data_IF_980973158369
#
_entry.id   IF_980973158369
#
_cell.length_a   1.000
_cell.length_b   1.000
_cell.length_c   1.000
_cell.angle_alpha   90.00
_cell.angle_beta   90.00
_cell.angle_gamma   90.00
#
_symmetry.space_group_name_H-M   'P 1'
#
loop_
_entity.id
_entity.type
_entity.pdbx_description
1 polymer ?
#
# COMPACT_ATOMS: atom_id res chain seq x y z
N UNK A 1 6.35 53.19 -22.46
CA UNK A 1 6.17 54.42 -22.10
C UNK A 1 4.88 55.46 -22.47
N UNK A 2 3.95 55.76 -21.79
CA UNK A 2 3.11 56.49 -21.94
C UNK A 2 1.57 56.07 -22.85
N UNK A 3 0.36 56.59 -23.05
CA UNK A 3 -0.88 56.87 -22.35
C UNK A 3 -1.73 57.22 -22.64
N UNK A 4 -2.78 57.55 -22.00
CA UNK A 4 -4.19 58.02 -22.35
C UNK A 4 -4.96 57.25 -23.71
N UNK A 5 -6.52 56.69 -23.23
CA UNK A 5 -7.18 57.46 -22.19
C UNK A 5 -7.77 58.87 -23.33
N UNK A 6 -8.78 59.06 -23.62
CA UNK A 6 -10.36 59.29 -22.88
C UNK A 6 -11.45 59.42 -23.58
N UNK A 7 -12.49 59.07 -22.93
CA UNK A 7 -14.38 60.11 -23.32
C UNK A 7 -15.05 58.59 -23.90
N UNK A 8 -16.35 58.98 -23.54
CA UNK A 8 -17.34 59.80 -22.95
C UNK A 8 -18.47 58.98 -22.66
N UNK A 9 -19.61 58.93 -21.37
CA UNK A 9 -19.96 60.24 -20.88
C UNK A 9 -20.87 59.79 -19.88
N UNK A 10 -20.94 59.92 -18.65
CA UNK A 10 -21.65 61.37 -18.02
C UNK A 10 -22.79 61.82 -18.50
N UNK A 11 -23.80 62.10 -17.20
CA UNK A 11 -24.40 61.78 -16.08
C UNK A 11 -25.26 61.91 -15.35
N UNK A 12 -25.79 61.69 -14.37
CA UNK A 12 -26.94 61.96 -13.13
C UNK A 12 -28.34 61.13 -13.25
N UNK A 13 -28.98 61.89 -12.11
CA UNK A 13 -29.05 62.09 -10.93
C UNK A 13 -30.71 62.57 -10.16
N UNK A 14 -30.65 61.52 -9.69
CA UNK A 14 -32.25 61.71 -8.84
C UNK A 14 -33.14 63.37 -8.69
N UNK A 15 -33.91 63.01 -8.64
CA UNK A 15 -34.65 63.57 -6.97
C UNK A 15 -36.28 62.99 -7.28
N UNK A 16 -36.80 62.65 -5.72
CA UNK A 16 -38.32 62.45 -4.91
C UNK A 16 -39.46 61.98 -5.90
N UNK A 17 -39.66 61.15 -5.34
CA UNK A 17 -41.16 60.68 -4.90
C UNK A 17 -42.75 60.10 -6.11
N UNK A 18 -43.42 59.33 -6.06
CA UNK A 18 -44.38 58.86 -4.77
C UNK A 18 -44.90 57.76 -5.56
N UNK A 19 -45.29 57.12 -4.07
CA UNK A 19 -46.50 55.64 -4.18
C UNK A 19 -46.47 54.94 -5.05
N UNK A 20 -46.75 53.96 -4.14
CA UNK A 20 -47.42 52.01 -4.04
C UNK A 20 -47.78 51.74 -5.45
N UNK A 21 -47.52 50.34 -5.09
CA UNK A 21 -48.49 49.57 -4.87
C UNK A 21 -47.52 47.94 -4.56
N UNK A 22 -48.59 47.49 -3.89
CA UNK A 22 -48.00 46.00 -3.26
C UNK A 22 -47.58 44.87 -3.74
N UNK A 23 -46.32 44.39 -3.76
CA UNK A 23 -46.21 42.60 -4.29
C UNK A 23 -45.26 41.95 -2.83
N UNK A 24 -46.46 41.10 -2.49
CA UNK A 24 -45.83 40.51 -1.07
C UNK A 24 -44.83 39.21 -1.69
N UNK A 25 -43.70 39.85 -0.76
CA UNK A 25 -42.39 38.86 -1.12
C UNK A 25 -42.66 37.52 -0.49
N UNK A 26 -43.07 36.63 -1.62
CA UNK A 26 -42.87 35.10 -0.36
C UNK A 26 -41.51 34.19 -0.23
N UNK A 27 -41.07 34.11 0.62
CA UNK A 27 -39.82 33.65 0.88
C UNK A 27 -39.98 31.90 0.78
N UNK A 28 -39.95 31.49 -0.49
CA UNK A 28 -40.22 30.28 -0.91
C UNK A 28 -39.55 29.68 -2.19
N UNK A 29 -38.26 29.51 -2.17
CA UNK A 29 -37.40 28.20 -2.96
C UNK A 29 -35.78 28.41 -2.56
N UNK A 30 -35.38 27.68 -1.75
CA UNK A 30 -34.09 27.21 -1.97
C UNK A 30 -34.70 25.98 -2.84
N UNK A 31 -33.38 25.53 -3.98
CA UNK A 31 -34.09 24.14 -4.56
C UNK A 31 -33.22 23.49 -3.68
N UNK A 32 -33.76 21.99 -3.65
CA UNK A 32 -33.87 21.15 -2.63
C UNK A 32 -32.63 20.77 -2.83
N UNK A 33 -31.58 20.24 -1.56
CA UNK A 33 -30.40 19.65 -1.34
C UNK A 33 -30.69 18.34 -2.73
N UNK A 34 -29.28 18.53 -3.21
CA UNK A 34 -29.53 16.80 -4.02
C UNK A 34 -29.70 16.00 -3.48
N UNK A 35 -30.55 15.41 -4.11
CA UNK A 35 -30.57 14.00 -3.45
C UNK A 35 -29.31 12.18 -3.65
N UNK A 36 -28.97 11.68 -3.38
CA UNK A 36 -28.03 11.08 -3.62
C UNK A 36 -28.32 10.28 -4.83
N UNK A 37 -29.64 10.24 -4.72
CA UNK A 37 -29.52 9.72 -6.72
C UNK A 37 -29.14 10.58 -7.62
N UNK A 38 -28.84 11.25 -7.38
CA UNK A 38 -28.78 12.73 -7.94
C UNK A 38 -27.26 13.44 -8.53
N UNK A 39 -26.73 12.78 -6.77
CA UNK A 39 -24.97 13.23 -6.64
C UNK A 39 -24.91 11.94 -7.65
N UNK A 40 -25.05 10.91 -7.36
CA UNK A 40 -24.59 9.73 -7.68
C UNK A 40 -24.74 9.68 -9.49
N UNK A 41 -25.74 9.89 -10.00
CA UNK A 41 -25.99 9.73 -11.55
C UNK A 41 -25.79 11.06 -12.37
N UNK A 42 -25.71 12.48 -11.68
CA UNK A 42 -25.76 13.83 -12.38
C UNK A 42 -23.82 14.00 -12.04
N UNK A 43 -23.25 13.53 -11.00
CA UNK A 43 -22.15 13.92 -10.97
C UNK A 43 -20.89 12.99 -11.94
N UNK A 44 -21.63 12.06 -13.05
CA UNK A 44 -20.92 11.51 -13.76
C UNK A 44 -20.57 12.15 -15.25
N UNK A 45 -19.18 11.60 -15.64
CA UNK A 45 -19.19 12.39 -17.18
C UNK A 45 -19.99 11.68 -18.12
N UNK A 46 -19.62 12.50 -18.98
CA UNK A 46 -20.89 11.95 -20.32
C UNK A 46 -20.71 10.93 -21.03
N UNK A 47 -19.44 10.31 -21.10
CA UNK A 47 -18.87 9.03 -21.38
C UNK A 47 -19.66 7.71 -20.74
N UNK A 48 -19.57 8.07 -19.25
CA UNK A 48 -20.63 6.95 -18.47
C UNK A 48 -21.90 6.96 -18.47
N UNK A 49 -23.03 7.90 -19.04
CA UNK A 49 -23.82 7.64 -19.80
C UNK A 49 -24.23 7.00 -21.02
N UNK A 50 -23.21 5.64 -20.92
CA UNK A 50 -23.52 4.69 -21.81
C UNK A 50 -23.82 3.71 -21.38
N UNK A 51 -23.65 3.78 -20.10
CA UNK A 51 -24.67 2.49 -19.40
C UNK A 51 -26.30 2.53 -19.60
N UNK A 52 -26.62 0.96 -19.32
CA UNK A 52 -27.44 1.22 -20.10
C UNK A 52 -28.68 1.52 -19.83
N UNK A 53 -30.10 2.11 -20.15
CA UNK A 53 -31.00 2.54 -19.30
C UNK A 53 -31.37 2.02 -18.12
N UNK A 54 -31.65 0.56 -18.34
CA UNK A 54 -32.08 -0.58 -17.08
C UNK A 54 -30.87 -0.55 -15.91
N UNK A 55 -29.92 -0.47 -16.12
CA UNK A 55 -28.53 0.02 -15.03
C UNK A 55 -28.69 1.29 -14.17
N UNK A 56 -29.33 2.34 -15.10
CA UNK A 56 -29.26 3.59 -14.45
C UNK A 56 -30.60 3.76 -13.60
N UNK A 57 -31.84 3.00 -14.38
CA UNK A 57 -32.88 3.04 -13.33
C UNK A 57 -32.83 1.92 -11.95
N UNK A 58 -32.24 0.97 -12.50
CA UNK A 58 -31.87 0.15 -11.02
C UNK A 58 -31.17 1.09 -9.94
N UNK A 59 -29.79 1.77 -10.15
CA UNK A 59 -29.08 2.07 -9.57
C UNK A 59 -30.04 3.31 -9.03
N UNK A 60 -31.21 4.94 -9.61
CA UNK A 60 -32.29 5.09 -9.07
C UNK A 60 -33.15 4.66 -8.31
N UNK A 61 -33.25 3.41 -8.90
CA UNK A 61 -34.35 2.64 -7.77
C UNK A 61 -34.04 2.47 -6.09
N UNK A 62 -32.80 1.91 -6.25
CA UNK A 62 -31.47 1.56 -4.78
C UNK A 62 -31.24 2.97 -4.11
N UNK A 63 -30.65 4.14 -4.77
CA UNK A 63 -30.53 5.22 -4.06
C UNK A 63 -32.01 5.68 -3.54
N UNK A 64 -33.12 5.69 -4.07
CA UNK A 64 -34.32 5.83 -3.56
C UNK A 64 -34.45 5.03 -2.32
N UNK A 65 -34.39 3.77 -1.95
CA UNK A 65 -34.09 2.86 -0.65
C UNK A 65 -33.40 3.66 0.55
N UNK A 66 -31.97 3.49 0.12
CA UNK A 66 -30.92 3.96 0.68
C UNK A 66 -31.54 5.51 1.66
N UNK A 67 -32.50 6.30 0.43
CA UNK A 67 -32.82 7.97 0.86
C UNK A 67 -33.80 7.31 1.84
N UNK A 68 -34.67 6.62 1.86
CA UNK A 68 -36.01 6.95 2.38
C UNK A 68 -35.30 5.67 3.81
N UNK A 69 -34.53 4.86 4.02
CA UNK A 69 -34.20 4.12 5.29
C UNK A 69 -33.35 5.61 5.69
N UNK A 70 -32.39 5.82 5.03
CA UNK A 70 -31.67 6.99 5.96
C UNK A 70 -32.59 8.23 6.11
N UNK A 71 -33.89 9.02 6.24
CA UNK A 71 -34.96 9.26 6.56
C UNK A 71 -35.28 8.87 7.75
N UNK A 72 -35.57 7.45 7.45
CA UNK A 72 -36.06 6.64 8.55
C UNK A 72 -35.50 6.35 9.98
N UNK A 73 -33.71 6.81 9.43
CA UNK A 73 -32.96 6.55 10.59
C UNK A 73 -32.93 7.62 11.59
N UNK A 74 -33.81 8.41 11.60
CA UNK A 74 -33.93 9.92 12.50
C UNK A 74 -35.22 9.60 13.53
N UNK A 75 -35.90 8.70 13.14
CA UNK A 75 -36.88 7.85 14.16
C UNK A 75 -36.59 6.75 14.65
N UNK A 76 -36.49 6.25 16.24
CA UNK A 76 -36.35 5.22 16.81
C UNK A 76 -36.58 4.11 16.93
N UNK A 77 -36.15 3.11 16.00
CA UNK A 77 -36.12 2.03 15.58
C UNK A 77 -34.90 1.06 15.25
N UNK A 78 -34.83 0.33 16.28
CA UNK A 78 -33.78 -0.54 16.25
C UNK A 78 -33.73 -1.24 15.14
N UNK A 79 -33.23 -1.06 14.12
CA UNK A 79 -33.17 -2.28 12.86
C UNK A 79 -32.32 -3.61 13.56
N UNK A 80 -32.70 -4.86 13.12
CA UNK A 80 -32.16 -6.04 13.38
C UNK A 80 -30.74 -5.94 11.90
N UNK A 81 -30.02 -7.10 13.15
CA UNK A 81 -28.59 -7.61 12.31
C UNK A 81 -28.99 -7.36 10.41
N UNK A 82 -29.77 -8.51 10.42
CA UNK A 82 -30.00 -8.90 9.10
C UNK A 82 -30.59 -7.19 7.89
N UNK A 83 -31.22 -6.29 8.29
CA UNK A 83 -31.86 -5.34 7.82
C UNK A 83 -30.84 -4.60 7.66
N UNK A 84 -29.65 -4.46 8.54
CA UNK A 84 -28.56 -3.61 8.53
C UNK A 84 -27.72 -4.18 7.24
N UNK A 85 -27.27 -5.53 7.42
CA UNK A 85 -26.46 -6.09 6.21
C UNK A 85 -27.04 -6.04 4.95
N UNK A 86 -28.37 -6.11 5.01
CA UNK A 86 -28.93 -5.60 3.36
C UNK A 86 -28.93 -4.42 3.15
N UNK A 87 -29.21 -3.61 3.87
CA UNK A 87 -28.77 -2.15 3.61
C UNK A 87 -27.56 -1.67 3.69
N UNK A 88 -26.51 -2.22 3.80
CA UNK A 88 -25.59 -1.95 3.33
C UNK A 88 -24.63 -2.84 2.52
N UNK A 89 -25.45 -3.91 2.21
CA UNK A 89 -25.01 -4.66 0.69
C UNK A 89 -25.82 -3.81 -0.36
N UNK A 90 -26.86 -3.18 -0.17
CA UNK A 90 -27.36 -2.19 -1.02
C UNK A 90 -26.85 -1.13 -1.25
N UNK A 91 -25.96 -0.68 -0.10
CA UNK A 91 -24.73 0.31 -0.11
C UNK A 91 -23.92 0.78 -0.61
N UNK A 92 -23.00 -0.69 -0.51
CA UNK A 92 -21.93 -1.12 -1.71
C UNK A 92 -22.43 -1.15 -2.98
N UNK A 93 -23.22 -1.79 -3.21
CA UNK A 93 -23.49 -2.01 -4.98
C UNK A 93 -23.17 -0.65 -5.64
N UNK A 94 -24.64 0.42 -4.84
CA UNK A 94 -24.48 1.61 -5.72
C UNK A 94 -23.76 2.36 -5.01
N UNK A 95 -22.78 2.24 -4.41
CA UNK A 95 -21.41 3.31 -4.29
C UNK A 95 -20.48 2.55 -5.30
N UNK A 96 -19.91 1.10 -5.01
CA UNK A 96 -18.82 1.02 -5.38
C UNK A 96 -18.86 1.20 -6.97
N UNK A 97 -19.95 0.63 -7.71
CA UNK A 97 -19.67 0.76 -9.16
C UNK A 97 -20.08 1.76 -9.61
N UNK A 98 -20.84 2.61 -9.67
CA UNK A 98 -21.32 4.24 -9.99
C UNK A 98 -19.66 4.78 -9.79
N UNK A 99 -19.36 5.07 -9.20
CA UNK A 99 -18.33 5.76 -8.40
C UNK A 99 -17.04 5.25 -8.85
N UNK A 100 -16.44 4.12 -8.41
CA UNK A 100 -15.14 3.67 -8.78
C UNK A 100 -14.93 3.51 -10.13
N UNK A 101 -15.66 2.71 -10.67
CA UNK A 101 -15.90 1.98 -12.15
C UNK A 101 -15.42 3.28 -13.16
N UNK A 102 -16.21 5.06 -12.86
CA UNK A 102 -15.99 5.82 -13.40
C UNK A 102 -14.42 6.57 -13.17
N UNK A 103 -14.03 6.28 -12.00
CA UNK A 103 -12.75 6.89 -11.87
C UNK A 103 -11.58 6.23 -12.23
N UNK A 104 -11.89 5.14 -12.62
CA UNK A 104 -11.59 3.90 -13.48
C UNK A 104 -11.19 4.49 -15.10
N UNK A 105 -12.39 5.51 -15.59
CA UNK A 105 -12.37 5.53 -16.60
C UNK A 105 -10.94 6.55 -17.42
N UNK A 106 -10.40 6.76 -18.41
CA UNK A 106 -9.24 6.93 -18.84
C UNK A 106 -9.55 8.29 -19.59
N UNK A 107 -11.26 9.21 -19.39
CA UNK A 107 -11.78 10.12 -20.05
C UNK A 107 -10.83 11.59 -19.95
N UNK A 108 -10.07 12.28 -20.78
CA UNK A 108 -9.35 13.18 -20.75
C UNK A 108 -9.76 14.57 -20.61
N UNK A 109 -11.13 14.55 -20.19
CA UNK A 109 -11.92 15.81 -19.97
C UNK A 109 -12.57 15.65 -18.72
N UNK A 110 -12.38 14.28 -17.92
CA UNK A 110 -13.02 13.92 -16.57
C UNK A 110 -12.35 15.60 -15.51
N UNK A 111 -13.23 15.49 -14.97
CA UNK A 111 -12.73 16.66 -13.77
C UNK A 111 -12.25 15.49 -12.44
N UNK A 112 -11.02 15.16 -12.51
CA UNK A 112 -10.23 14.18 -12.00
C UNK A 112 -10.23 14.49 -10.33
N UNK A 113 -10.28 16.06 -10.26
CA UNK A 113 -10.44 16.12 -8.45
C UNK A 113 -11.54 16.26 -8.06
N UNK A 114 -12.80 16.44 -8.64
CA UNK A 114 -13.88 16.27 -8.33
C UNK A 114 -14.11 14.43 -8.25
N UNK A 115 -13.89 14.23 -9.01
CA UNK A 115 -14.14 12.67 -8.64
C UNK A 115 -13.01 11.85 -7.82
N UNK A 116 -11.74 12.00 -7.47
CA UNK A 116 -11.24 12.11 -6.47
C UNK A 116 -11.81 12.44 -5.10
N UNK A 117 -12.57 13.45 -4.86
CA UNK A 117 -13.06 13.95 -3.85
C UNK A 117 -14.11 12.77 -3.51
N UNK A 118 -14.95 12.87 -4.61
CA UNK A 118 -16.34 11.70 -4.41
C UNK A 118 -15.66 10.53 -4.50
N UNK A 119 -14.73 9.81 -4.76
CA UNK A 119 -14.40 8.19 -4.35
C UNK A 119 -13.93 8.72 -2.68
N UNK A 120 -13.13 9.63 -2.31
CA UNK A 120 -12.38 9.51 -1.07
C UNK A 120 -13.45 9.42 0.35
N UNK A 121 -14.98 10.16 -0.30
CA UNK A 121 -16.24 10.24 0.95
C UNK A 121 -17.00 8.96 0.66
N UNK A 122 -16.83 8.07 -0.41
CA UNK A 122 -17.42 6.91 -0.71
C UNK A 122 -16.72 5.59 -0.56
N UNK A 123 -15.30 5.64 -0.10
CA UNK A 123 -14.86 5.17 0.58
C UNK A 123 -14.67 5.21 2.31
N UNK A 124 -14.70 6.28 2.29
CA UNK A 124 -15.21 6.86 3.62
C UNK A 124 -16.90 6.09 4.40
N UNK A 125 -17.54 6.22 3.25
CA UNK A 125 -18.88 5.69 3.90
C UNK A 125 -18.84 4.19 3.74
N UNK A 126 -18.26 3.74 2.78
CA UNK A 126 -18.25 1.92 2.91
C UNK A 126 -17.09 1.38 4.06
N UNK A 127 -16.42 2.10 4.74
CA UNK A 127 -15.72 1.96 5.52
C UNK A 127 -16.66 1.69 7.16
N UNK A 128 -17.25 3.09 7.01
CA UNK A 128 -18.16 2.65 7.84
C UNK A 128 -19.19 1.45 7.70
N UNK A 129 -19.76 1.41 6.55
CA UNK A 129 -20.92 0.44 6.47
C UNK A 129 -19.90 -1.23 6.80
N UNK A 130 -18.78 -1.49 6.24
CA UNK A 130 -17.89 -2.50 6.96
C UNK A 130 -17.72 -2.40 8.77
N UNK A 131 -17.52 -1.10 9.09
CA UNK A 131 -17.34 -1.40 10.83
C UNK A 131 -18.96 -1.68 11.38
N UNK A 132 -20.38 -1.38 10.85
CA UNK A 132 -21.24 -1.38 11.40
C UNK A 132 -21.75 -3.00 10.88
N UNK A 133 -21.23 -3.64 9.55
CA UNK A 133 -21.63 -5.02 9.87
C UNK A 133 -20.68 -5.28 8.89
N UNK A 134 -19.58 -6.11 9.69
CA UNK A 134 -18.39 -6.55 9.32
C UNK A 134 -18.46 -7.98 7.51
N UNK A 135 -19.74 -8.55 8.20
CA UNK A 135 -20.46 -9.74 7.32
C UNK A 135 -20.57 -9.24 6.01
N UNK A 136 -20.85 -8.55 5.59
CA UNK A 136 -21.22 -7.43 4.89
C UNK A 136 -20.39 -7.89 3.17
N UNK A 137 -19.14 -8.29 3.54
CA UNK A 137 -18.01 -8.57 3.11
C UNK A 137 -18.25 -9.96 2.59
N UNK A 138 -18.99 -11.02 3.06
CA UNK A 138 -19.00 -12.30 3.10
C UNK A 138 -20.38 -12.54 2.23
N UNK A 139 -21.59 -11.71 2.46
CA UNK A 139 -22.44 -11.66 1.70
C UNK A 139 -22.74 -12.05 0.28
N UNK A 140 -23.20 -13.01 -0.47
CA UNK A 140 -23.16 -13.71 -1.44
C UNK A 140 -24.85 -12.88 -1.66
N UNK A 141 -25.40 -12.97 -2.89
CA UNK A 141 -26.91 -12.90 -3.95
C UNK A 141 -27.22 -14.15 -4.72
N UNK A 142 -28.66 -13.93 -4.64
CA UNK A 142 -29.02 -15.14 -5.89
C UNK A 142 -28.72 -15.35 -7.19
N UNK A 143 -27.83 -14.34 -7.68
CA UNK A 143 -27.82 -13.71 -9.02
C UNK A 143 -28.60 -12.80 -9.63
N UNK A 144 -29.91 -12.66 -9.13
CA UNK A 144 -31.02 -11.74 -9.42
C UNK A 144 -31.23 -10.69 -8.65
N UNK A 145 -30.77 -10.45 -7.20
CA UNK A 145 -30.95 -9.30 -6.97
C UNK A 145 -30.53 -7.97 -7.24
N UNK A 146 -29.62 -7.69 -7.94
CA UNK A 146 -28.96 -6.70 -8.61
C UNK A 146 -28.39 -7.38 -10.41
N UNK A 147 -28.64 -6.08 -10.74
CA UNK A 147 -28.16 -6.33 -12.32
C UNK A 147 -26.64 -7.02 -12.92
N UNK A 148 -25.81 -6.08 -12.20
CA UNK A 148 -24.21 -5.71 -12.26
C UNK A 148 -23.27 -6.82 -11.47
N UNK A 149 -24.00 -7.55 -10.77
CA UNK A 149 -23.46 -8.45 -9.86
C UNK A 149 -24.13 -9.96 -9.70
N UNK A 150 -23.11 -11.08 -9.79
CA UNK A 150 -23.75 -12.31 -9.58
C UNK A 150 -23.65 -12.53 -8.31
N UNK A 151 -23.58 -14.29 -8.29
CA UNK A 151 -23.35 -15.23 -7.02
C UNK A 151 -22.59 -15.07 -6.13
N UNK A 152 -21.49 -14.49 -6.51
CA UNK A 152 -19.95 -14.29 -5.95
C UNK A 152 -19.83 -13.61 -4.08
N UNK A 153 -19.18 -13.33 -3.79
CA UNK A 153 -19.38 -13.10 -2.88
C UNK A 153 -18.85 -11.02 -2.75
N UNK A 154 -19.34 -10.28 -1.80
CA UNK A 154 -19.45 -9.07 -2.14
C UNK A 154 -17.99 -8.68 -2.03
N UNK A 155 -16.54 -9.19 -1.41
CA UNK A 155 -15.57 -9.01 -1.60
C UNK A 155 -14.76 -8.69 -2.66
N UNK A 156 -14.77 -10.23 -3.16
CA UNK A 156 -14.65 -10.70 -4.78
C UNK A 156 -14.93 -9.76 -6.11
N UNK A 157 -16.49 -8.95 -6.10
CA UNK A 157 -17.02 -8.09 -6.67
C UNK A 157 -16.03 -6.56 -6.27
N UNK A 158 -16.16 -6.53 -5.30
CA UNK A 158 -15.84 -5.39 -4.81
C UNK A 158 -13.63 -5.07 -4.76
N UNK A 159 -13.46 -5.93 -4.53
CA UNK A 159 -11.41 -5.98 -4.43
C UNK A 159 -11.74 -5.26 -5.78
N UNK A 160 -11.33 -6.03 -6.64
CA UNK A 160 -11.10 -5.78 -8.12
C UNK A 160 -11.13 -4.42 -8.56
N UNK A 161 -12.21 -3.74 -7.74
CA UNK A 161 -12.85 -2.20 -8.77
C UNK A 161 -11.95 -1.08 -7.24
N UNK A 162 -11.76 -1.08 -6.06
CA UNK A 162 -10.97 -0.68 -5.66
C UNK A 162 -9.32 -0.56 -5.40
N UNK A 163 -8.95 -1.63 -6.13
CA UNK A 163 -7.30 -1.88 -6.07
C UNK A 163 -7.33 -1.22 -7.30
N UNK A 164 -7.70 -1.10 -8.37
CA UNK A 164 -7.55 -0.51 -9.49
C UNK A 164 -7.42 0.57 -9.57
N UNK A 165 -7.57 1.26 -8.72
CA UNK A 165 -7.23 2.72 -8.36
C UNK A 165 -5.95 3.10 -7.53
N UNK A 166 -5.54 2.48 -6.77
CA UNK A 166 -3.97 2.28 -6.35
C UNK A 166 -3.06 2.05 -7.64
N UNK A 167 -2.27 3.21 -6.84
CA UNK A 167 -0.88 3.34 -7.91
C UNK A 167 -1.92 4.60 -9.12
N UNK A 168 -2.43 4.50 -9.57
CA UNK A 168 -2.96 5.24 -10.96
C UNK A 168 -2.72 7.13 -11.11
N UNK A 169 -1.32 7.37 -11.20
CA UNK A 169 -0.99 8.60 -11.73
C UNK A 169 -2.14 9.55 -12.22
N UNK A 170 -3.33 9.81 -12.70
CA UNK A 170 -4.19 10.69 -12.86
C UNK A 170 -5.22 10.71 -11.39
N UNK A 171 -5.11 9.73 -11.09
CA UNK A 171 -5.73 9.63 -8.92
C UNK A 171 -5.02 9.29 -7.75
N UNK A 172 -3.77 9.66 -7.74
CA UNK A 172 -2.85 9.07 -6.65
C UNK A 172 -3.12 9.91 -5.23
N UNK A 173 -3.74 10.53 -5.13
CA UNK A 173 -4.63 11.28 -3.74
C UNK A 173 -5.61 10.26 -3.07
N UNK A 174 -6.13 9.51 -4.05
CA UNK A 174 -7.15 8.13 -3.61
C UNK A 174 -6.44 7.04 -2.99
N UNK A 175 -4.96 7.00 -3.16
CA UNK A 175 -3.99 5.84 -2.54
C UNK A 175 -4.13 5.69 -1.05
N UNK A 176 -4.13 6.46 -0.35
CA UNK A 176 -4.31 6.51 1.11
C UNK A 176 -5.20 6.12 1.51
N UNK A 177 -6.58 6.76 0.96
CA UNK A 177 -7.58 6.34 1.22
C UNK A 177 -8.29 4.65 1.10
N UNK A 178 -7.43 3.89 0.14
CA UNK A 178 -7.60 2.83 -0.11
C UNK A 178 -7.10 1.64 0.98
N UNK A 179 -5.71 2.86 1.00
CA UNK A 179 -4.88 1.86 1.93
C UNK A 179 -5.31 1.53 3.67
N UNK A 180 -5.88 2.82 3.93
CA UNK A 180 -6.56 2.85 4.99
C UNK A 180 -7.91 2.09 5.02
N UNK A 181 -8.35 1.73 3.55
CA UNK A 181 -9.44 1.18 3.95
C UNK A 181 -9.30 -0.44 4.09
N UNK A 182 -8.03 -0.92 3.17
CA UNK A 182 -7.69 -2.20 3.12
C UNK A 182 -7.03 -2.36 4.72
N UNK A 183 -6.44 -1.71 5.34
CA UNK A 183 -6.05 -1.69 6.61
C UNK A 183 -7.04 -1.93 8.03
N UNK A 184 -7.58 -1.27 7.34
CA UNK A 184 -8.88 -1.44 8.46
C UNK A 184 -9.84 -2.46 7.98
N UNK A 185 -10.09 -3.10 7.24
CA UNK A 185 -11.18 -4.51 6.65
C UNK A 185 -10.10 -5.18 7.33
N UNK A 186 -9.14 -5.44 6.87
CA UNK A 186 -7.82 -6.73 7.71
C UNK A 186 -7.96 -6.89 8.98
N UNK A 187 -7.77 -5.46 9.66
CA UNK A 187 -7.70 -5.67 10.62
C UNK A 187 -9.16 -6.12 11.65
N UNK A 188 -10.27 -5.19 10.98
CA UNK A 188 -11.98 -5.85 11.47
C UNK A 188 -12.04 -7.36 11.29
N UNK A 189 -11.48 -7.67 9.93
CA UNK A 189 -11.63 -8.98 9.72
C UNK A 189 -11.09 -9.85 11.14
N UNK A 190 -9.82 -9.48 11.36
CA UNK A 190 -9.04 -10.35 12.36
C UNK A 190 -9.60 -9.95 13.86
N UNK A 191 -10.47 -9.00 14.17
CA UNK A 191 -10.65 -9.16 15.57
C UNK A 191 -12.05 -9.75 15.75
N UNK A 192 -12.88 -9.77 14.34
CA UNK A 192 -14.29 -10.52 14.07
C UNK A 192 -14.19 -11.82 13.92
N UNK A 193 -14.33 -13.11 14.65
CA UNK A 193 -14.02 -14.45 14.67
C UNK A 193 -14.92 -14.63 13.86
N UNK A 194 -16.36 -14.32 13.63
CA UNK A 194 -16.96 -14.86 11.75
C UNK A 194 -16.56 -14.76 10.91
N UNK A 195 -15.37 -13.72 10.94
CA UNK A 195 -14.57 -13.64 9.45
C UNK A 195 -13.38 -14.17 9.50
N UNK A 196 -12.79 -15.19 10.48
CA UNK A 196 -11.24 -15.62 10.14
C UNK A 196 -10.92 -16.30 9.11
N UNK A 197 -11.92 -17.14 8.24
CA UNK A 197 -11.63 -17.47 6.91
C UNK A 197 -11.86 -16.49 5.61
N UNK A 198 -12.24 -15.64 5.85
CA UNK A 198 -11.98 -14.83 4.97
C UNK A 198 -10.41 -13.85 5.03
N UNK A 199 -9.77 -13.57 6.02
CA UNK A 199 -8.97 -12.96 6.20
C UNK A 199 -7.43 -13.49 5.31
N UNK A 200 -7.63 -15.04 5.35
CA UNK A 200 -6.23 -15.29 4.55
C UNK A 200 -6.82 -15.28 3.29
N UNK A 201 -8.02 -15.36 3.07
CA UNK A 201 -8.30 -15.58 1.19
C UNK A 201 -8.00 -14.00 0.57
N UNK A 202 -8.10 -12.78 1.59
CA UNK A 202 -8.28 -11.44 0.89
C UNK A 202 -6.29 -11.35 1.25
N UNK A 203 -5.49 -11.93 1.84
CA UNK A 203 -4.29 -12.26 2.28
C UNK A 203 -3.56 -12.20 0.81
N UNK A 204 -4.24 -13.93 0.56
CA UNK A 204 -3.34 -14.38 -0.64
C UNK A 204 -3.59 -13.66 -1.35
N UNK A 205 -5.45 -13.28 -2.14
CA UNK A 205 -5.02 -12.03 -2.98
C UNK A 205 -4.35 -11.03 -3.43
N UNK A 206 -3.74 -10.43 -2.44
CA UNK A 206 -2.76 -9.40 -2.23
C UNK A 206 -1.74 -9.52 -2.29
N UNK A 207 -1.17 -10.96 -1.74
CA UNK A 207 0.05 -11.84 -2.31
C UNK A 207 0.31 -12.07 -3.51
N UNK A 208 -0.75 -12.64 -4.29
CA UNK A 208 -0.86 -13.30 -5.67
C UNK A 208 -0.65 -12.08 -6.88
N UNK A 209 -1.26 -11.06 -6.31
CA UNK A 209 -1.21 -9.82 -7.13
C UNK A 209 0.39 -9.04 -7.23
N UNK A 210 0.49 -9.31 -5.72
CA UNK A 210 2.22 -8.52 -5.89
C UNK A 210 2.73 -9.11 -6.62
N UNK A 211 3.03 -10.75 -6.40
CA UNK A 211 3.42 -11.42 -6.87
C UNK A 211 4.12 -11.63 -8.36
N UNK A 212 2.61 -11.36 -8.88
CA UNK A 212 2.22 -11.51 -10.38
C UNK A 212 3.03 -10.06 -11.10
N UNK A 213 2.73 -8.85 -10.34
CA UNK A 213 3.84 -7.59 -11.11
C UNK A 213 5.50 -7.68 -10.76
N UNK A 214 5.62 -8.52 -9.44
CA UNK A 214 7.71 -8.78 -9.41
C UNK A 214 7.82 -9.54 -10.34
N UNK A 215 6.89 -10.59 -10.46
CA UNK A 215 7.73 -12.01 -11.66
C UNK A 215 7.25 -11.25 -12.89
N UNK A 216 6.87 -10.57 -13.20
CA UNK A 216 6.88 -9.67 -14.53
C UNK A 216 7.62 -8.58 -14.46
N UNK A 217 8.49 -7.68 -13.55
CA UNK A 217 9.52 -7.33 -13.81
C UNK A 217 10.67 -8.05 -13.79
N UNK A 218 10.76 -8.92 -13.02
CA UNK A 218 12.30 -10.26 -12.68
C UNK A 218 12.13 -11.13 -14.50
N UNK A 219 10.78 -11.17 -15.02
CA UNK A 219 11.13 -11.99 -16.03
C UNK A 219 11.28 -11.00 -17.44
N UNK A 220 11.04 -9.85 -17.48
CA UNK A 220 11.18 -8.43 -18.48
C UNK A 220 12.92 -8.54 -18.58
N UNK A 221 13.76 -9.50 -18.95
CA UNK A 221 15.09 -8.86 -18.90
C UNK A 221 15.68 -8.22 -20.17
N UNK A 222 15.42 -7.04 -20.09
CA UNK A 222 15.80 -6.05 -21.15
C UNK A 222 15.73 -5.70 -22.32
N UNK A 223 15.48 -7.03 -23.20
CA UNK A 223 15.91 -7.12 -24.81
C UNK A 223 14.45 -7.02 -25.79
N UNK A 224 13.29 -7.66 -24.83
CA UNK A 224 11.82 -7.35 -25.51
C UNK A 224 11.58 -6.02 -25.58
N UNK A 225 11.36 -5.32 -26.68
CA UNK A 225 10.47 -4.00 -26.80
C UNK A 225 9.11 -4.20 -26.95
N UNK A 226 8.39 -5.01 -25.93
CA UNK A 226 6.77 -5.06 -25.93
C UNK A 226 6.39 -3.38 -25.23
N UNK A 227 5.64 -2.98 -26.20
CA UNK A 227 5.47 -1.36 -26.19
C UNK A 227 4.41 -1.39 -25.02
N UNK A 228 3.90 -2.48 -24.56
CA UNK A 228 2.38 -2.49 -24.24
C UNK A 228 2.76 -3.69 -23.14
N UNK A 229 2.42 -3.36 -21.62
CA UNK A 229 2.23 -3.51 -20.09
C UNK A 229 1.00 -4.50 -20.10
N UNK A 230 0.72 -5.41 -20.18
CA UNK A 230 -0.83 -5.76 -19.61
C UNK A 230 -0.71 -7.01 -18.56
N UNK A 231 -0.29 -6.17 -17.40
CA UNK A 231 -0.69 -7.55 -16.25
C UNK A 231 -2.08 -7.56 -15.91
N UNK A 232 -2.42 -8.64 -15.78
CA UNK A 232 -4.38 -9.50 -15.22
C UNK A 232 -3.84 -9.25 -13.57
N UNK A 233 -4.55 -9.02 -12.60
CA UNK A 233 -4.73 -8.80 -11.05
C UNK A 233 -6.09 -9.24 -10.69
N UNK A 234 -5.71 -10.59 -10.00
CA UNK A 234 -4.84 -11.40 -9.48
C UNK A 234 -5.13 -12.15 -10.51
N UNK A 235 -3.79 -13.02 -10.40
CA UNK A 235 -3.96 -14.30 -11.23
C UNK A 235 -4.58 -14.62 -11.89
N UNK A 236 -4.80 -15.46 -13.34
CA UNK A 236 -6.25 -16.51 -13.54
C UNK A 236 -5.57 -17.43 -12.38
N UNK A 237 -4.52 -17.87 -12.34
CA UNK A 237 -4.28 -19.19 -11.93
C UNK A 237 -5.36 -19.29 -10.20
N UNK A 238 -4.73 -18.06 -9.32
CA UNK A 238 -5.65 -17.80 -8.16
C UNK A 238 -7.22 -17.89 -8.30
N UNK A 239 -7.82 -16.93 -9.27
CA UNK A 239 -9.68 -16.92 -9.31
C UNK A 239 -9.86 -19.01 -9.86
N UNK A 240 -9.12 -19.31 -10.72
CA UNK A 240 -9.22 -20.75 -10.72
C UNK A 240 -9.28 -21.29 -9.51
N UNK A 241 -8.79 -20.93 -8.62
CA UNK A 241 -8.52 -22.06 -7.06
C UNK A 241 -9.13 -21.76 -6.07
N UNK A 242 -10.17 -20.72 -6.36
CA UNK A 242 -11.13 -20.45 -5.51
C UNK A 242 -12.25 -21.26 -5.48
N UNK A 243 -12.71 -22.11 -6.61
CA UNK A 243 -13.57 -23.17 -6.85
C UNK A 243 -15.12 -22.48 -6.69
N UNK A 244 -15.01 -21.79 -7.47
CA UNK A 244 -16.91 -21.10 -7.79
C UNK A 244 -17.04 -21.68 -8.56
N UNK A 245 -18.56 -21.80 -8.78
CA UNK A 245 -19.11 -22.29 -9.93
C UNK A 245 -19.42 -21.82 -11.28
N UNK A 246 -18.71 -20.79 -11.15
CA UNK A 246 -19.14 -20.41 -12.56
C UNK A 246 -17.76 -20.79 -13.62
N UNK A 247 -18.13 -20.25 -15.14
CA UNK A 247 -17.02 -20.81 -15.96
C UNK A 247 -16.42 -19.11 -16.67
N UNK A 248 -16.67 -17.93 -16.49
CA UNK A 248 -16.08 -17.13 -16.67
C UNK A 248 -15.23 -15.66 -15.35
N UNK A 249 -15.19 -16.56 -13.84
CA UNK A 249 -14.59 -15.77 -12.82
C UNK A 249 -13.47 -15.26 -13.66
N UNK A 250 -12.77 -15.41 -14.68
CA UNK A 250 -11.15 -14.61 -14.69
C UNK A 250 -11.63 -13.70 -15.32
N UNK A 251 -12.85 -13.03 -15.90
CA UNK A 251 -13.33 -12.12 -16.51
C UNK A 251 -14.12 -10.82 -15.69
N UNK A 252 -14.21 -11.59 -14.61
CA UNK A 252 -15.55 -11.15 -13.98
C UNK A 252 -14.72 -10.43 -12.75
N UNK A 253 -13.80 -10.93 -12.04
CA UNK A 253 -12.86 -10.39 -10.93
C UNK A 253 -11.59 -10.11 -10.75
N UNK A 254 -11.07 -9.61 -12.18
CA UNK A 254 -10.15 -9.05 -12.36
C UNK A 254 -9.76 -7.30 -12.77
N UNK A 255 -8.58 -6.95 -12.52
CA UNK A 255 -8.50 -5.87 -13.65
C UNK A 255 -6.99 -5.78 -14.19
N UNK A 256 -6.77 -4.77 -15.14
CA UNK A 256 -5.35 -5.36 -16.07
C UNK A 256 -4.83 -3.24 -15.43
N UNK A 257 -3.43 -3.98 -15.32
CA UNK A 257 -2.28 -2.62 -14.90
C UNK A 257 -1.55 -2.85 -16.58
N UNK A 258 -1.82 -1.61 -17.31
CA UNK A 258 -0.60 -1.48 -18.89
C UNK A 258 0.22 -0.34 -18.88
N UNK A 259 0.68 0.29 -17.42
CA UNK A 259 1.87 1.23 -17.38
C UNK A 259 2.42 0.54 -16.24
N UNK A 260 4.19 0.78 -16.27
CA UNK A 260 5.09 0.77 -15.29
C UNK A 260 4.91 1.30 -14.46
N UNK A 261 4.72 3.02 -14.48
CA UNK A 261 4.52 3.30 -13.44
C UNK A 261 3.22 3.15 -12.56
N UNK A 262 2.03 2.86 -13.02
CA UNK A 262 1.13 2.33 -12.68
C UNK A 262 1.56 0.65 -11.47
N UNK A 263 2.11 -0.02 -12.26
CA UNK A 263 2.57 -0.90 -11.68
C UNK A 263 3.47 -0.87 -10.54
N UNK A 264 4.11 -0.45 -10.64
CA UNK A 264 5.36 -0.22 -9.61
C UNK A 264 4.42 0.42 -8.08
N UNK A 265 4.16 1.65 -8.53
CA UNK A 265 3.06 2.41 -7.40
C UNK A 265 1.98 1.28 -7.01
N UNK A 266 1.65 0.51 -7.85
CA UNK A 266 0.57 -0.06 -7.35
C UNK A 266 1.28 -1.28 -6.45
N UNK A 267 2.15 -2.10 -6.83
CA UNK A 267 2.96 -3.28 -6.28
C UNK A 267 3.39 -2.53 -4.61
N UNK A 268 3.89 -0.85 -4.98
CA UNK A 268 3.89 -0.30 -3.41
C UNK A 268 2.79 -0.62 -2.12
N UNK A 269 1.64 0.13 -2.78
CA UNK A 269 0.45 0.08 -2.03
C UNK A 269 0.06 -1.34 -1.70
N UNK A 270 0.06 -2.45 -2.54
CA UNK A 270 0.36 -3.72 -2.25
C UNK A 270 0.80 -4.21 -0.90
N UNK A 271 2.07 -4.35 -1.32
CA UNK A 271 3.01 -4.12 0.11
C UNK A 271 2.69 -3.41 1.35
N UNK A 272 2.62 -2.02 0.85
CA UNK A 272 1.94 -1.55 2.37
C UNK A 272 1.08 -1.94 3.15
N UNK A 273 -0.08 -1.92 2.78
CA UNK A 273 -1.46 -2.47 2.70
C UNK A 273 -1.01 -4.21 3.32
N UNK A 274 -0.13 -4.84 2.82
CA UNK A 274 0.51 -6.26 3.53
C UNK A 274 1.36 -5.98 4.73
N UNK A 275 2.27 -5.09 4.74
CA UNK A 275 3.28 -4.69 5.81
C UNK A 275 2.30 -4.29 6.89
N UNK A 276 1.41 -3.80 6.59
CA UNK A 276 0.94 -2.94 8.06
C UNK A 276 -0.24 -3.89 8.92
N UNK A 277 -0.67 -4.83 8.10
CA UNK A 277 -1.70 -5.87 8.64
C UNK A 277 -0.43 -7.06 9.64
N UNK A 278 0.76 -7.25 8.74
CA UNK A 278 1.63 -8.22 9.29
C UNK A 278 2.71 -8.04 10.37
N UNK A 279 2.70 -6.69 10.23
CA UNK A 279 4.03 -6.08 11.05
C UNK A 279 3.03 -4.31 11.50
N UNK A 280 2.04 -4.43 12.37
CA UNK A 280 1.95 -3.19 12.46
C UNK A 280 2.84 -2.02 13.43
N UNK A 281 2.51 -0.72 13.40
CA UNK A 281 3.55 0.32 13.89
C UNK A 281 3.50 0.03 15.03
N UNK A 282 4.46 0.53 16.12
CA UNK A 282 4.75 0.80 17.29
C UNK A 282 4.81 -0.56 18.31
N UNK A 283 5.26 -1.46 18.11
CA UNK A 283 5.29 -2.81 18.64
C UNK A 283 4.01 -3.31 19.08
N UNK A 284 2.95 -3.12 18.41
CA UNK A 284 1.87 -3.88 18.60
C UNK A 284 1.78 -5.43 18.11
N UNK A 285 1.34 -6.50 18.52
CA UNK A 285 1.72 -7.90 18.29
C UNK A 285 1.13 -7.90 17.10
N UNK A 286 1.53 -9.31 15.70
CA UNK A 286 0.50 -8.94 14.80
C UNK A 286 -0.41 -9.60 15.01
N UNK A 287 -1.63 -9.64 14.33
CA UNK A 287 -2.78 -10.30 14.80
C UNK A 287 -2.43 -11.99 13.78
N UNK A 288 -2.76 -12.82 15.08
CA UNK A 288 -2.68 -14.38 14.97
C UNK A 288 -3.19 -15.24 13.57
N UNK A 289 -3.93 -14.33 12.67
CA UNK A 289 -4.28 -14.50 11.04
C UNK A 289 -3.27 -14.05 10.69
N UNK A 290 -2.43 -13.15 10.69
CA UNK A 290 -1.36 -12.72 9.39
C UNK A 290 0.08 -13.24 10.21
N UNK A 291 0.35 -13.58 11.29
CA UNK A 291 1.64 -13.95 12.13
C UNK A 291 2.38 -14.43 10.65
N UNK A 292 1.65 -15.69 10.71
CA UNK A 292 3.02 -16.91 9.89
C UNK A 292 3.51 -16.04 8.41
N UNK A 293 2.93 -15.17 7.95
CA UNK A 293 3.73 -14.14 6.25
C UNK A 293 4.41 -13.50 6.94
N UNK A 294 5.29 -13.50 8.11
CA UNK A 294 6.58 -12.81 8.17
C UNK A 294 7.42 -13.17 7.32
N UNK A 295 7.46 -14.33 6.97
CA UNK A 295 8.91 -15.45 6.37
C UNK A 295 8.36 -14.95 4.80
N UNK A 296 7.36 -14.83 4.24
CA UNK A 296 6.70 -14.96 2.78
C UNK A 296 7.35 -13.25 2.37
N UNK A 297 6.97 -12.27 3.40
CA UNK A 297 6.62 -10.98 3.48
C UNK A 297 8.51 -10.79 3.20
N UNK A 298 9.53 -10.94 3.85
CA UNK A 298 10.95 -11.37 3.67
C UNK A 298 11.35 -11.80 1.76
N UNK A 299 10.50 -12.79 1.69
CA UNK A 299 10.42 -13.20 0.33
C UNK A 299 10.35 -12.22 -1.03
N UNK A 300 9.11 -12.16 -0.70
CA UNK A 300 8.52 -10.61 -1.84
C UNK A 300 9.46 -9.25 -1.79
N UNK A 301 10.12 -9.14 -0.20
CA UNK A 301 10.83 -7.64 -0.27
C UNK A 301 12.01 -7.27 -1.09
N UNK A 302 12.91 -8.38 -0.87
CA UNK A 302 14.13 -8.47 -2.14
C UNK A 302 13.75 -8.27 -3.10
N UNK A 303 12.80 -8.86 -3.93
CA UNK A 303 12.63 -8.97 -5.42
C UNK A 303 12.06 -7.27 -5.69
N UNK A 304 10.77 -6.58 -4.70
CA UNK A 304 10.24 -5.55 -4.56
C UNK A 304 11.48 -4.37 -4.83
N UNK A 305 12.41 -4.57 -3.50
CA UNK A 305 13.44 -3.29 -3.62
C UNK A 305 14.18 -3.42 -4.87
N UNK A 306 14.81 -4.38 -5.30
CA UNK A 306 15.10 -4.15 -6.63
C UNK A 306 15.19 -3.67 -7.75
N UNK A 307 13.64 -3.68 -7.86
CA UNK A 307 12.45 -2.39 -8.68
C UNK A 307 12.49 -1.24 -8.17
N UNK A 308 12.64 -0.96 -7.10
CA UNK A 308 12.24 0.04 -6.08
C UNK A 308 13.52 0.90 -6.60
N UNK A 309 15.40 0.22 -6.32
CA UNK A 309 15.84 0.90 -6.09
C UNK A 309 16.31 1.32 -8.37
N UNK A 310 15.76 0.23 -8.98
CA UNK A 310 15.87 0.98 -10.62
C UNK A 310 15.19 2.10 -11.07
N UNK A 311 13.82 2.41 -10.16
CA UNK A 311 12.78 3.52 -10.77
C UNK A 311 12.53 4.43 -9.46
N UNK A 312 13.04 4.00 -8.61
CA UNK A 312 12.96 5.08 -7.69
C UNK A 312 13.24 6.61 -7.72
N UNK A 313 14.32 7.32 -8.82
CA UNK A 313 14.67 8.51 -9.08
C UNK A 313 13.53 8.84 -10.11
N UNK A 314 13.17 8.13 -11.13
CA UNK A 314 12.00 8.45 -12.16
C UNK A 314 10.92 8.56 -11.58
N UNK A 315 10.28 7.90 -10.53
CA UNK A 315 8.87 7.82 -9.96
C UNK A 315 8.94 8.90 -8.68
N UNK A 316 10.35 9.33 -8.29
CA UNK A 316 10.23 10.61 -7.08
C UNK A 316 9.98 9.78 -5.82
N UNK A 317 10.58 8.60 -5.70
CA UNK A 317 9.94 7.64 -4.23
C UNK A 317 11.03 7.65 -3.30
N UNK A 318 11.52 8.24 -2.50
CA UNK A 318 12.20 7.98 -1.39
C UNK A 318 12.31 6.47 -0.71
N UNK A 319 13.45 6.16 -1.14
CA UNK A 319 13.65 4.21 -0.39
C UNK A 319 13.95 3.90 0.92
N UNK A 320 14.51 5.56 1.70
CA UNK A 320 14.33 5.23 3.39
C UNK A 320 13.10 4.33 4.12
N UNK A 321 11.81 4.60 3.76
CA UNK A 321 10.67 3.99 4.38
C UNK A 321 11.04 2.40 4.28
N UNK A 322 11.65 1.58 2.98
CA UNK A 322 11.96 0.16 2.65
C UNK A 322 13.06 0.12 3.28
N UNK A 323 14.28 0.89 3.31
CA UNK A 323 15.00 0.43 4.76
C UNK A 323 14.89 0.24 6.26
N UNK A 324 13.92 1.48 6.68
CA UNK A 324 12.96 1.03 7.59
C UNK A 324 12.36 -0.04 7.57
N UNK A 325 11.73 -0.61 6.58
CA UNK A 325 11.20 -2.13 6.62
C UNK A 325 11.69 -3.35 6.74
N UNK A 326 13.04 -3.34 6.30
CA UNK A 326 14.12 -4.32 6.26
C UNK A 326 14.19 -4.29 8.01
N UNK A 327 14.80 -3.01 8.75
CA UNK A 327 14.74 -3.21 10.11
C UNK A 327 13.60 -3.59 10.93
N UNK A 328 12.51 -3.16 10.76
CA UNK A 328 11.24 -3.78 11.43
C UNK A 328 11.31 -5.46 11.17
N UNK A 329 11.31 -5.58 9.70
CA UNK A 329 11.41 -7.22 9.57
C UNK A 329 12.24 -7.95 10.29
N UNK A 330 13.76 -7.33 10.77
CA UNK A 330 14.65 -8.14 11.14
C UNK A 330 14.24 -8.22 12.83
N UNK A 331 13.56 -6.81 13.26
CA UNK A 331 12.68 -7.16 14.81
C UNK A 331 11.97 -8.04 15.16
N UNK A 332 11.33 -8.35 13.90
CA UNK A 332 10.23 -8.96 13.93
C UNK A 332 10.75 -10.54 13.82
N UNK A 333 12.10 -10.75 13.46
CA UNK A 333 12.26 -12.08 13.07
C UNK A 333 12.37 -12.81 14.24
N UNK A 334 11.84 -14.14 14.22
CA UNK A 334 12.12 -15.36 15.48
C UNK A 334 13.84 -15.72 14.94
N UNK A 335 14.10 -16.48 15.80
CA UNK A 335 15.67 -17.04 15.73
C UNK A 335 16.04 -17.97 14.44
N UNK A 336 14.83 -18.41 13.79
CA UNK A 336 14.97 -19.39 12.34
C UNK A 336 14.83 -18.55 11.14
N UNK A 337 13.92 -16.67 11.14
CA UNK A 337 13.87 -16.09 10.45
C UNK A 337 15.25 -14.81 10.28
N UNK A 338 15.79 -14.81 11.48
CA UNK A 338 17.28 -13.79 12.05
C UNK A 338 18.14 -13.50 10.97
N UNK A 339 18.53 -14.74 10.83
CA UNK A 339 19.86 -14.51 9.90
C UNK A 339 19.42 -14.22 8.41
N UNK A 340 18.23 -14.53 7.90
CA UNK A 340 17.39 -14.20 6.96
C UNK A 340 17.41 -12.84 6.54
N UNK A 341 16.79 -12.46 7.62
CA UNK A 341 16.27 -10.90 7.68
C UNK A 341 17.64 -9.52 7.93
N UNK A 342 18.64 -10.37 8.83
CA UNK A 342 19.93 -9.88 8.94
C UNK A 342 20.89 -9.82 7.77
N UNK A 343 20.38 -11.01 6.33
CA UNK A 343 21.34 -11.02 5.25
C UNK A 343 20.66 -10.22 4.26
N UNK A 344 19.13 -10.00 4.45
CA UNK A 344 18.82 -9.13 3.46
C UNK A 344 18.97 -7.32 4.01
N UNK A 345 19.03 -7.44 5.30
CA UNK A 345 19.41 -5.77 5.33
C UNK A 345 20.76 -5.49 5.06
N UNK A 346 21.50 -6.64 5.50
CA UNK A 346 23.02 -6.05 4.87
C UNK A 346 23.01 -6.27 3.18
N UNK A 347 22.59 -6.69 2.15
CA UNK A 347 22.12 -6.93 1.08
C UNK A 347 21.62 -5.20 0.53
N UNK A 348 20.54 -4.80 1.03
CA UNK A 348 19.85 -3.70 1.00
C UNK A 348 20.67 -2.60 1.34
N UNK A 349 21.53 -2.29 2.73
CA UNK A 349 22.42 -1.27 2.51
C UNK A 349 23.67 -1.18 1.36
N UNK A 350 24.31 -2.88 1.11
CA UNK A 350 25.08 -2.66 0.22
C UNK A 350 24.40 -1.69 -0.97
N UNK A 351 23.34 -1.94 -1.32
CA UNK A 351 22.97 -1.62 -2.76
C UNK A 351 22.82 -0.23 -2.62
N UNK A 352 22.29 0.26 -1.70
CA UNK A 352 21.91 2.54 -1.43
C UNK A 352 23.62 1.98 -0.97
N UNK A 353 24.95 2.21 -0.68
CA UNK A 353 26.07 2.59 -0.77
C UNK A 353 26.79 2.43 -2.21
N UNK A 354 26.96 1.30 -2.79
CA UNK A 354 26.73 1.28 -4.17
C UNK A 354 26.52 2.09 -5.20
N UNK A 355 24.96 2.21 -5.00
CA UNK A 355 24.40 3.60 -5.66
C UNK A 355 24.86 5.27 -4.61
N UNK A 356 25.47 5.00 -4.00
CA UNK A 356 25.61 6.22 -2.99
C UNK A 356 25.56 7.88 -3.36
N UNK A 357 25.98 8.21 -5.06
CA UNK A 357 25.75 9.28 -5.43
C UNK A 357 23.87 9.99 -5.95
N UNK A 358 23.45 8.64 -6.11
CA UNK A 358 22.29 8.48 -6.23
C UNK A 358 21.18 8.87 -5.05
N UNK A 359 21.41 8.18 -3.65
CA UNK A 359 20.34 8.72 -2.43
C UNK A 359 20.99 9.18 -1.18
N UNK A 360 22.29 9.18 -1.22
CA UNK A 360 22.48 9.68 0.05
C UNK A 360 23.21 11.37 -0.51
N UNK A 361 22.25 12.31 -1.01
CA UNK A 361 22.38 13.76 -1.66
C UNK A 361 22.13 14.51 -0.39
N UNK A 362 21.90 16.01 -0.32
CA UNK A 362 22.03 16.89 0.96
C UNK A 362 20.81 17.22 0.63
N UNK A 363 19.75 17.00 -0.02
CA UNK A 363 17.90 16.82 -0.16
C UNK A 363 17.46 16.51 0.51
N UNK A 364 15.98 17.01 0.68
CA UNK A 364 15.45 15.89 2.37
C UNK A 364 15.15 14.44 2.17
N UNK A 365 14.85 13.80 0.41
CA UNK A 365 15.28 12.14 0.76
C UNK A 365 16.51 11.29 1.29
N UNK A 366 17.71 12.10 0.82
CA UNK A 366 19.23 12.20 1.12
C UNK A 366 19.39 12.21 2.02
N UNK A 367 18.89 13.27 2.90
CA UNK A 367 18.87 13.29 4.39
C UNK A 367 17.83 12.12 5.50
N UNK A 368 16.73 11.55 4.71
CA UNK A 368 16.38 10.81 5.48
C UNK A 368 16.64 9.29 5.24
N UNK A 369 16.87 8.85 3.94
CA UNK A 369 18.17 8.20 3.62
C UNK A 369 19.34 7.59 4.92
N UNK A 370 19.95 8.90 4.90
CA UNK A 370 21.23 8.59 5.64
C UNK A 370 20.73 8.83 7.01
N UNK A 371 19.87 9.32 7.55
CA UNK A 371 19.47 8.80 8.76
C UNK A 371 18.92 7.35 9.50
N UNK A 372 18.01 6.74 8.41
CA UNK A 372 17.58 5.09 8.20
C UNK A 372 18.72 4.40 8.47
N UNK A 373 19.73 4.79 6.88
CA UNK A 373 20.78 3.62 6.76
C UNK A 373 21.65 3.87 7.70
N UNK A 374 21.80 5.19 8.83
CA UNK A 374 22.57 4.69 10.21
C UNK A 374 21.89 3.99 10.98
N UNK A 375 20.92 3.72 11.13
CA UNK A 375 19.83 3.15 11.97
C UNK A 375 20.05 1.49 11.75
N UNK A 376 20.04 0.69 9.92
CA UNK A 376 20.32 -0.05 9.67
C UNK A 376 21.57 -0.75 10.11
N UNK A 377 23.07 0.70 9.97
CA UNK A 377 24.44 -0.08 10.08
C UNK A 377 24.05 -0.33 11.71
N UNK A 378 23.66 0.10 12.69
CA UNK A 378 24.02 -0.11 14.34
C UNK A 378 23.15 -1.19 14.33
N UNK A 379 22.12 -1.82 13.55
CA UNK A 379 20.96 -3.18 14.27
C UNK A 379 22.37 -4.02 13.41
N UNK A 380 23.21 -3.60 11.98
CA UNK A 380 24.04 -4.89 11.68
C UNK A 380 25.49 -4.98 12.46
N UNK A 381 25.70 -4.07 12.86
CA UNK A 381 26.76 -3.91 14.04
C UNK A 381 25.94 -5.03 15.05
N UNK A 382 25.01 -4.92 15.99
CA UNK A 382 24.48 -5.57 17.02
C UNK A 382 24.31 -6.64 16.87
N UNK A 383 24.19 -7.22 15.79
CA UNK A 383 23.73 -8.73 15.28
C UNK A 383 24.99 -9.66 14.53
N UNK A 384 26.02 -8.35 14.26
CA UNK A 384 27.22 -9.01 13.62
C UNK A 384 27.94 -10.11 15.17
N UNK A 385 27.94 -9.26 16.38
CA UNK A 385 28.24 -10.00 17.51
C UNK A 385 27.65 -11.16 17.64
N UNK A 386 26.37 -11.47 17.38
CA UNK A 386 25.64 -12.40 17.68
C UNK A 386 25.96 -14.33 16.49
N UNK A 387 26.10 -13.50 15.58
CA UNK A 387 25.99 -14.60 14.37
C UNK A 387 27.48 -14.16 13.42
N UNK A 388 28.48 -15.16 13.65
CA UNK A 388 29.62 -15.13 13.01
C UNK A 388 29.94 -15.38 11.59
N UNK A 389 29.27 -16.09 11.24
CA UNK A 389 28.52 -16.60 9.60
C UNK A 389 28.29 -15.44 9.08
N UNK A 390 27.69 -14.44 9.47
CA UNK A 390 27.05 -13.21 9.09
C UNK A 390 28.08 -12.13 8.48
N UNK A 391 29.26 -12.21 9.19
CA UNK A 391 30.07 -10.91 9.44
C UNK A 391 30.70 -10.47 8.15
N UNK A 392 30.84 -12.13 7.32
CA UNK A 392 31.43 -11.89 6.17
C UNK A 392 30.66 -11.31 5.04
N UNK A 393 29.41 -11.31 5.38
CA UNK A 393 28.57 -11.09 4.22
C UNK A 393 28.51 -9.06 4.76
N UNK A 394 28.40 -9.23 5.97
CA UNK A 394 28.42 -7.49 6.25
C UNK A 394 29.70 -6.49 5.71
N UNK A 395 30.90 -7.34 5.94
CA UNK A 395 32.15 -6.92 5.60
C UNK A 395 31.78 -6.73 3.83
N UNK A 396 31.39 -7.72 3.30
CA UNK A 396 31.86 -7.77 2.19
C UNK A 396 30.66 -6.87 0.89
N UNK A 397 29.98 -6.87 1.98
CA UNK A 397 28.64 -6.11 0.79
C UNK A 397 28.05 -4.52 1.98
N UNK A 398 28.70 -4.29 3.35
CA UNK A 398 28.47 -3.31 3.51
C UNK A 398 29.63 -2.41 3.91
N UNK A 399 30.70 -2.86 4.69
CA UNK A 399 31.96 -2.04 5.22
C UNK A 399 32.51 -1.39 3.77
N UNK A 400 32.98 -2.64 2.56
CA UNK A 400 33.99 -2.46 1.53
C UNK A 400 32.97 -1.20 1.07
N UNK A 401 31.67 -1.32 0.79
CA UNK A 401 31.14 0.22 -0.21
C UNK A 401 31.13 1.33 0.94
N UNK A 402 30.40 1.10 2.61
CA UNK A 402 30.88 2.53 3.13
C UNK A 402 32.69 3.10 3.01
N UNK A 403 33.67 2.08 2.98
CA UNK A 403 34.54 2.87 2.97
C UNK A 403 34.88 3.27 1.62
N UNK A 404 34.61 2.57 0.44
CA UNK A 404 34.90 3.40 -1.08
C UNK A 404 34.11 4.65 -0.44
N UNK A 405 32.45 4.99 -0.30
CA UNK A 405 31.97 6.22 0.05
C UNK A 405 32.46 6.79 0.74
N UNK A 406 33.41 6.76 1.75
CA UNK A 406 33.62 7.91 2.62
C UNK A 406 34.88 7.99 2.24
N UNK A 407 36.29 7.62 1.39
CA UNK A 407 37.48 7.83 0.42
C UNK A 407 37.32 8.51 -0.40
N UNK A 408 35.57 8.51 -1.30
CA UNK A 408 35.90 9.48 -2.37
C UNK A 408 34.99 10.48 -2.30
N UNK A 409 34.24 10.65 -1.23
CA UNK A 409 33.39 11.67 -0.82
C UNK A 409 34.27 12.76 -0.54
N UNK A 410 35.01 12.80 0.49
CA UNK A 410 35.75 13.79 1.38
C UNK A 410 37.13 13.67 1.73
N UNK A 411 38.04 14.36 1.17
CA UNK A 411 39.09 14.46 1.39
C UNK A 411 39.41 15.36 2.92
N UNK A 412 38.51 15.89 3.71
CA UNK A 412 38.47 16.55 5.16
C UNK A 412 37.25 16.39 5.28
N UNK A 413 36.58 15.15 5.77
CA UNK A 413 35.85 15.24 6.59
C UNK A 413 35.71 14.48 7.74
N UNK A 414 35.78 14.76 9.18
CA UNK A 414 36.03 14.19 10.29
C UNK A 414 34.92 13.22 10.75
N UNK A 415 34.31 12.10 10.11
CA UNK A 415 33.36 11.06 10.32
C UNK A 415 33.97 9.96 10.76
N UNK A 416 34.91 9.55 9.88
CA UNK A 416 36.00 7.94 10.20
C UNK A 416 37.58 8.71 9.84
N UNK A 417 37.99 9.57 10.75
CA UNK A 417 39.39 9.66 10.86
C UNK A 417 40.35 8.31 11.56
N UNK A 418 39.97 7.08 10.97
CA UNK A 418 40.93 6.04 11.32
C UNK A 418 42.47 6.65 11.62
N UNK A 419 42.81 6.25 12.41
CA UNK A 419 44.62 6.26 12.33
C UNK A 419 44.92 5.41 11.77
N UNK A 420 46.05 6.26 10.41
CA UNK A 420 46.54 4.97 9.91
C UNK A 420 47.41 3.86 9.60
N UNK A 421 47.19 3.00 10.27
CA UNK A 421 48.38 1.98 10.50
C UNK A 421 47.68 0.43 10.97
N UNK A 422 46.61 0.12 10.18
CA UNK A 422 46.16 -1.43 10.43
C UNK A 422 45.90 -1.50 9.08
N UNK A 423 46.89 -2.95 8.29
CA UNK A 423 45.86 -2.83 6.87
C UNK A 423 45.70 -3.97 6.95
N UNK A 424 43.77 -4.47 6.02
CA UNK A 424 42.96 -5.82 6.27
C UNK A 424 43.38 -7.03 6.25
N UNK A 425 44.63 -7.17 4.95
CA UNK A 425 45.13 -8.60 5.30
C UNK A 425 46.37 -9.05 6.29
N UNK A 426 46.30 -8.13 7.65
CA UNK A 426 47.23 -8.70 8.46
C UNK A 426 46.76 -9.84 9.52
N UNK A 427 45.45 -9.74 9.82
CA UNK A 427 44.79 -10.14 10.89
C UNK A 427 44.41 -11.87 11.16
N UNK A 428 44.17 -11.98 10.18
CA UNK A 428 43.93 -13.83 9.93
C UNK A 428 44.85 -14.51 9.83
N UNK A 429 46.45 -14.01 9.12
CA UNK A 429 47.52 -15.13 8.98
C UNK A 429 48.16 -15.44 9.94
N UNK A 430 48.43 -14.99 11.27
CA UNK A 430 49.37 -14.74 12.01
C UNK A 430 49.48 -15.50 12.99
N UNK A 431 48.33 -16.63 13.61
CA UNK A 431 47.99 -17.19 15.17
C UNK A 431 48.05 -19.06 14.66
N UNK A 432 48.98 -19.68 13.49
CA UNK A 432 49.00 -21.20 13.22
C UNK A 432 50.26 -21.28 13.20
N UNK A 433 51.57 -20.58 13.57
CA UNK A 433 52.98 -21.11 13.84
C UNK A 433 53.85 -19.79 14.60
N UNK A 434 53.35 -20.44 16.12
CA UNK A 434 54.40 -19.86 16.99
C UNK A 434 54.34 -20.77 18.73
N UNK A 435 54.40 -22.05 18.45
CA UNK A 435 54.64 -22.59 19.43
C UNK A 435 54.84 -24.06 20.13
N UNK A 436 55.97 -23.98 19.46
CA UNK A 436 56.52 -25.66 19.37
C UNK A 436 58.07 -25.34 20.07
N UNK A 437 58.61 -25.30 21.13
CA UNK A 437 59.98 -25.52 21.70
C UNK A 437 60.21 -25.06 22.86
N UNK A 438 60.35 -26.27 23.81
CA UNK A 438 61.16 -26.37 25.19
C UNK A 438 60.62 -26.16 26.27
N UNK A 439 59.64 -26.94 26.76
CA UNK A 439 60.50 -28.21 27.73
C UNK A 439 61.37 -27.46 29.15
N UNK A 440 60.60 -27.91 30.29
CA UNK A 440 61.34 -28.80 30.83
C UNK A 440 60.11 -29.93 32.00
N UNK A 441 60.11 -30.93 32.32
CA UNK A 441 59.51 -31.22 33.00
C UNK A 441 59.24 -32.03 34.49
N UNK A 442 58.83 -31.88 35.72
CA UNK A 442 58.01 -32.97 36.46
C UNK A 442 56.88 -32.77 37.05
N UNK A 443 55.70 -33.45 37.55
CA UNK A 443 55.69 -34.64 37.30
C UNK A 443 54.61 -35.46 37.83
N UNK A 444 54.62 -36.98 37.82
CA UNK A 444 53.33 -37.67 38.16
C UNK A 444 52.70 -37.31 39.57
N UNK A 445 51.20 -37.41 38.98
CA UNK A 445 50.53 -38.49 40.13
C UNK A 445 49.30 -38.67 40.13
N UNK A 446 48.52 -40.37 39.62
CA UNK A 446 47.04 -40.41 39.04
C UNK A 446 45.82 -39.99 39.96
N UNK A 447 44.72 -39.66 39.69
CA UNK A 447 43.57 -39.65 40.09
C UNK A 447 42.04 -39.76 39.51
N UNK A 448 41.72 -41.07 39.33
CA UNK A 448 40.37 -41.22 39.08
C UNK A 448 39.15 -40.70 39.59
N UNK A 449 37.69 -41.24 39.15
CA UNK A 449 36.40 -41.00 39.59
C UNK A 449 35.46 -39.46 39.06
N UNK A 450 34.45 -39.84 38.92
CA UNK A 450 33.56 -40.27 38.13
C UNK A 450 31.93 -39.70 38.13
N UNK A 451 31.20 -39.56 37.43
CA UNK A 451 29.87 -39.76 37.20
C UNK A 451 29.03 -40.03 38.30
N UNK A 452 27.93 -39.36 38.78
CA UNK A 452 26.60 -39.15 38.35
C UNK A 452 26.29 -38.06 38.56
N UNK A 453 25.28 -37.65 37.92
CA UNK A 453 23.97 -38.21 37.47
C UNK A 453 22.76 -38.21 38.07
N UNK A 454 22.01 -37.13 38.55
CA UNK A 454 20.68 -37.27 38.58
C UNK A 454 19.73 -36.05 37.90
#
# INVERSE_FOLDING_TARGET
MASGVHGKTVKGGALEESVTEDVQTQPGSAPPPPTLAAELVGGLPKESQRTKPDEITEIKRLCTIIEKEKDKAGSDLEKTHEERLAYNHILFYVCAGPVLDVVKTDDPFANFARLQLKAQNTISLLKLAVQETPDVLNRTTDGNEFLLRGQEPLWLWFLPRLLALLGRAKVLGITSAVEDFFHFTLQTIAEHVPLWDLGPLLLQYFQASLRAILEHFQSSQVTDISPTLDIQLPPETFLRALDLADADIPSKFSYTIRDSEHAIRHAISLFHILKTSILPAGGAEPPLLYRENIAWMMDVFQPLFSVLVDWSTQLKISLAPYVQTAIDLAEAADDTLRPKAISALALLCGEVLDRSEQYLGEDEFGLAMRQTLSLALLHLVKEADNHRSLIQLIESRVVIPAVNFTTASLPNSDLWVGTPEISPFGLIGANIHSEVSHVPSAGSVCGDFFFPGS
#
